data_IF_513024290238
#
_entry.id   IF_513024290238
#
_cell.length_a   1.000
_cell.length_b   1.000
_cell.length_c   1.000
_cell.angle_alpha   90.00
_cell.angle_beta   90.00
_cell.angle_gamma   90.00
#
_symmetry.space_group_name_H-M   'P 1'
#
loop_
_entity.id
_entity.type
_entity.pdbx_description
1 polymer ?
#
# COMPACT_ATOMS: atom_id res chain seq x y z
N UNK A 1 -13.29 5.44 14.06
CA UNK A 1 -12.86 6.29 13.40
C UNK A 1 -11.82 7.19 12.71
N UNK A 2 -10.85 7.09 12.68
CA UNK A 2 -9.93 8.15 12.31
C UNK A 2 -10.14 8.71 10.84
N UNK A 3 -10.14 9.95 10.16
CA UNK A 3 -10.27 10.47 8.95
C UNK A 3 -8.59 11.08 8.70
N UNK A 4 -8.13 10.66 8.15
CA UNK A 4 -7.10 10.64 6.54
C UNK A 4 -7.17 11.58 5.81
N UNK A 5 -5.79 12.49 5.64
CA UNK A 5 -6.08 13.23 4.21
C UNK A 5 -4.34 13.41 4.08
N UNK A 6 -4.04 13.52 3.34
CA UNK A 6 -2.42 14.05 2.39
C UNK A 6 -2.21 15.41 3.02
N UNK A 7 -0.57 15.71 3.41
CA UNK A 7 -0.46 17.10 3.85
C UNK A 7 0.90 17.55 3.42
N UNK A 8 1.60 16.42 2.76
CA UNK A 8 2.93 16.77 1.52
C UNK A 8 2.64 15.17 1.68
N UNK A 9 3.05 15.21 -0.31
CA UNK A 9 3.50 14.11 -1.20
C UNK A 9 4.76 13.55 -1.98
N UNK A 10 5.69 15.05 -0.96
CA UNK A 10 7.36 14.84 -1.64
C UNK A 10 7.56 15.93 -2.37
N UNK A 11 6.37 16.92 -3.24
CA UNK A 11 6.51 18.03 -4.08
C UNK A 11 6.68 19.09 -4.01
N UNK A 12 6.62 20.18 -1.97
CA UNK A 12 7.22 21.10 -1.37
C UNK A 12 6.28 21.25 0.21
N UNK A 13 7.19 22.03 0.42
CA UNK A 13 6.64 22.71 2.01
C UNK A 13 4.94 23.27 1.67
N UNK A 14 4.39 22.64 1.96
CA UNK A 14 2.48 23.02 1.91
C UNK A 14 1.99 22.14 1.06
N UNK A 15 0.59 22.55 1.60
CA UNK A 15 -0.57 21.60 1.02
C UNK A 15 -0.65 21.10 0.14
N UNK A 16 -0.58 19.60 0.15
CA UNK A 16 -1.26 19.30 -0.84
C UNK A 16 -2.67 19.44 -1.92
N UNK A 17 -2.28 19.25 -2.90
CA UNK A 17 -4.12 20.27 -3.77
C UNK A 17 -4.76 19.01 -3.84
N UNK A 18 -6.54 19.58 -3.84
CA UNK A 18 -7.72 19.07 -3.42
C UNK A 18 -7.41 17.55 -4.36
N UNK A 19 -7.04 17.75 -5.21
CA UNK A 19 -7.03 16.41 -6.40
C UNK A 19 -6.66 15.90 -6.15
N UNK A 20 -4.75 16.02 -5.54
CA UNK A 20 -3.52 15.30 -5.45
C UNK A 20 -4.22 14.00 -4.14
N UNK A 21 -4.89 15.58 -3.18
CA UNK A 21 -5.14 14.23 -1.62
C UNK A 21 -6.38 13.26 -2.33
N UNK A 22 -7.50 14.00 -3.36
CA UNK A 22 -8.21 12.64 -3.57
C UNK A 22 -7.48 11.43 -3.83
N UNK A 23 -6.94 11.98 -4.93
CA UNK A 23 -5.49 10.81 -6.02
C UNK A 23 -5.08 9.87 -4.79
N UNK A 24 -4.58 10.52 -4.14
CA UNK A 24 -3.94 9.41 -3.18
C UNK A 24 -4.34 8.54 -1.98
N UNK A 25 -5.50 9.10 -1.68
CA UNK A 25 -6.24 8.37 -0.75
C UNK A 25 -7.20 7.89 -1.64
N UNK A 26 -7.60 7.51 -2.98
CA UNK A 26 -8.03 6.32 -3.84
C UNK A 26 -6.97 5.25 -3.85
N UNK A 27 -5.64 6.04 -4.21
CA UNK A 27 -5.03 5.10 -4.56
C UNK A 27 -4.22 3.88 -3.10
N UNK A 28 -4.28 4.92 -2.18
CA UNK A 28 -3.87 4.18 -0.59
C UNK A 28 -5.29 3.49 -0.29
N UNK A 29 -6.40 3.45 -0.78
CA UNK A 29 -7.77 2.55 -0.55
C UNK A 29 -7.77 1.22 -1.64
N UNK A 30 -7.32 1.81 -3.02
CA UNK A 30 -7.37 0.25 -3.85
C UNK A 30 -5.80 -0.72 -3.22
N UNK A 31 -4.72 0.38 -2.60
CA UNK A 31 -3.63 -0.73 -2.16
C UNK A 31 -4.03 -1.73 -0.75
N UNK A 32 -4.71 -1.30 0.22
CA UNK A 32 -5.63 -1.75 1.42
C UNK A 32 -6.79 -2.85 0.39
N UNK A 33 -7.50 -2.58 -0.34
CA UNK A 33 -8.29 -3.68 -1.33
C UNK A 33 -7.38 -4.80 -1.60
N UNK A 34 -6.53 -4.51 -2.48
CA UNK A 34 -5.71 -4.92 -3.45
C UNK A 34 -4.59 -6.18 -2.06
N UNK A 35 -4.27 -5.47 -1.10
CA UNK A 35 -3.37 -6.19 -0.27
C UNK A 35 -4.20 -6.92 1.02
N UNK A 36 -5.78 -6.69 0.79
CA UNK A 36 -6.76 -8.00 1.39
C UNK A 36 -7.01 -9.15 0.01
N UNK A 37 -6.77 -8.90 -0.76
CA UNK A 37 -7.23 -9.94 -2.25
C UNK A 37 -5.68 -10.91 -2.07
N UNK A 38 -4.69 -9.95 -2.36
CA UNK A 38 -3.15 -10.93 -2.22
C UNK A 38 -3.24 -11.97 -0.50
N UNK A 39 -3.38 -10.89 0.00
CA UNK A 39 -3.49 -11.80 1.88
C UNK A 39 -4.61 -13.08 1.92
N UNK A 40 -5.87 -13.18 1.26
CA UNK A 40 -6.67 -14.24 1.38
C UNK A 40 -6.37 -15.46 0.04
N UNK A 41 -5.68 -15.04 -1.20
CA UNK A 41 -4.80 -16.08 -1.71
C UNK A 41 -3.62 -16.83 -1.06
N UNK A 42 -3.05 -15.75 -0.29
CA UNK A 42 -2.15 -16.27 0.29
C UNK A 42 -2.08 -17.18 1.36
N UNK A 43 -3.37 -17.41 2.03
CA UNK A 43 -3.53 -18.05 2.98
C UNK A 43 -4.27 -18.99 2.88
N UNK A 44 -5.05 -19.06 1.30
CA UNK A 44 -5.61 -20.11 0.77
C UNK A 44 -4.03 -21.23 -0.02
N UNK A 45 -3.48 -20.43 -0.29
CA UNK A 45 -2.16 -21.45 -0.78
C UNK A 45 -1.30 -22.12 0.37
N UNK A 46 -1.50 -21.08 1.60
CA UNK A 46 -0.73 -22.24 2.78
C UNK A 46 -1.32 -23.35 3.12
N UNK A 47 -2.83 -22.92 3.04
CA UNK A 47 -3.27 -24.22 3.27
C UNK A 47 -3.77 -25.60 2.60
N UNK A 48 -3.31 -25.40 1.20
CA UNK A 48 -3.36 -26.53 0.37
C UNK A 48 -1.93 -26.71 0.30
N UNK A 49 -0.89 -25.67 0.82
CA UNK A 49 0.29 -26.59 1.04
C UNK A 49 0.82 -27.45 2.42
N UNK A 50 -0.29 -27.27 2.71
CA UNK A 50 0.01 -27.65 4.51
C UNK A 50 0.88 -26.55 5.44
N UNK A 51 1.34 -25.33 4.92
CA UNK A 51 2.37 -24.93 5.58
C UNK A 51 1.07 -23.74 6.94
N UNK A 52 2.26 -24.34 8.22
CA UNK A 52 1.89 -23.38 9.11
C UNK A 52 2.39 -21.96 9.08
N UNK A 53 1.11 -20.88 8.51
CA UNK A 53 1.43 -19.90 8.89
C UNK A 53 1.01 -19.36 10.24
N UNK A 54 1.57 -17.42 10.28
CA UNK A 54 0.52 -17.04 11.42
C UNK A 54 -0.88 -16.54 10.56
N UNK A 55 -2.02 -16.82 11.27
CA UNK A 55 -3.47 -16.98 10.41
C UNK A 55 -4.26 -15.94 10.88
N UNK A 56 -3.86 -15.38 12.04
CA UNK A 56 -4.82 -14.43 12.86
C UNK A 56 -4.37 -12.80 12.32
N UNK A 57 -4.43 -12.64 11.36
CA UNK A 57 -3.90 -11.44 10.15
C UNK A 57 -5.05 -11.16 9.47
N UNK A 58 -5.64 -9.89 9.61
CA UNK A 58 -6.68 -9.28 8.99
C UNK A 58 -5.86 -7.90 7.97
N UNK A 59 -6.72 -7.20 7.07
CA UNK A 59 -6.16 -6.41 6.79
C UNK A 59 -7.29 -5.10 7.24
N UNK A 60 -6.86 -3.73 7.67
CA UNK A 60 -8.07 -2.68 8.52
C UNK A 60 -9.35 -2.39 7.45
N UNK A 61 -10.23 -2.78 7.96
CA UNK A 61 -11.80 -2.12 7.60
C UNK A 61 -11.39 -0.32 7.08
N UNK A 62 -11.81 -0.05 6.10
CA UNK A 62 -11.81 1.10 5.47
C UNK A 62 -12.92 1.86 5.09
N UNK A 63 -13.12 2.90 4.58
CA UNK A 63 -14.39 3.33 4.33
C UNK A 63 -13.49 4.95 3.15
N UNK A 64 -13.81 5.26 2.04
CA UNK A 64 -14.22 6.39 1.61
C UNK A 64 -14.94 7.09 1.69
N UNK A 65 -14.90 8.31 1.96
CA UNK A 65 -16.08 9.59 2.49
C UNK A 65 -15.44 10.65 1.81
N UNK A 66 -16.89 11.40 1.33
CA UNK A 66 -16.51 12.57 0.63
C UNK A 66 -17.22 13.53 1.27
N UNK A 67 -16.80 14.90 1.48
CA UNK A 67 -17.14 16.03 2.53
C UNK A 67 -18.54 17.23 1.60
N UNK A 68 -19.78 16.76 2.30
CA UNK A 68 -20.95 17.39 1.69
C UNK A 68 -20.26 18.82 1.44
N UNK A 69 -20.10 19.86 0.72
CA UNK A 69 -19.82 21.13 0.92
C UNK A 69 -21.72 21.61 0.34
N UNK A 70 -21.94 22.62 1.62
CA UNK A 70 -23.30 23.41 0.75
C UNK A 70 -23.53 24.34 -0.24
N UNK A 71 -24.41 24.80 -0.70
CA UNK A 71 -24.12 25.87 -1.62
C UNK A 71 -23.85 27.52 -0.77
N UNK A 72 -22.72 27.79 -1.42
CA UNK A 72 -22.19 29.25 -0.52
C UNK A 72 -20.84 29.02 0.60
N UNK A 73 -21.07 27.77 1.16
CA UNK A 73 -20.22 27.23 1.80
C UNK A 73 -18.69 27.00 1.52
N UNK A 74 -17.72 27.00 2.27
CA UNK A 74 -16.85 26.50 1.79
C UNK A 74 -16.26 25.14 2.72
N UNK A 75 -15.03 24.42 2.11
CA UNK A 75 -14.19 23.11 3.00
C UNK A 75 -14.26 23.36 4.43
N UNK A 76 -14.27 22.15 4.79
CA UNK A 76 -14.41 21.72 6.83
C UNK A 76 -13.16 22.54 6.94
N UNK A 77 -12.51 23.15 8.21
CA UNK A 77 -11.61 23.97 8.55
C UNK A 77 -10.35 22.28 8.78
N UNK A 78 -10.66 21.00 9.07
CA UNK A 78 -10.16 20.00 9.06
C UNK A 78 -9.47 19.45 7.48
N UNK A 79 -9.82 19.51 6.96
CA UNK A 79 -9.76 19.41 5.30
C UNK A 79 -8.26 20.36 4.99
N UNK A 80 -8.24 21.53 5.26
CA UNK A 80 -7.05 22.53 5.13
C UNK A 80 -7.06 23.36 3.75
N UNK A 81 -7.93 23.04 3.33
CA UNK A 81 -8.21 23.76 1.65
C UNK A 81 -9.10 25.19 2.29
N UNK A 82 -8.57 26.38 1.23
CA UNK A 82 -9.35 26.93 1.35
C UNK A 82 -10.54 27.62 0.47
N UNK A 83 -11.74 28.09 0.78
CA UNK A 83 -12.63 28.54 -0.29
C UNK A 83 -12.37 28.82 -1.78
N UNK A 84 -11.68 29.38 -1.86
CA UNK A 84 -10.55 29.89 -3.20
C UNK A 84 -10.09 28.95 -3.82
N UNK A 85 -9.29 28.44 -3.11
CA UNK A 85 -8.79 26.55 -3.32
C UNK A 85 -9.78 25.77 -4.45
N UNK A 86 -10.99 25.49 -3.29
CA UNK A 86 -12.64 24.90 -3.57
C UNK A 86 -13.15 25.34 -4.92
N UNK A 87 -13.02 26.74 -4.85
CA UNK A 87 -13.91 27.44 -6.25
C UNK A 87 -12.81 27.58 -7.21
N UNK A 88 -11.48 27.42 -7.52
CA UNK A 88 -10.69 27.36 -8.55
C UNK A 88 -10.72 26.13 -9.39
N UNK A 89 -11.23 25.39 -8.88
CA UNK A 89 -11.24 23.63 -9.29
C UNK A 89 -12.97 23.29 -10.21
N UNK A 90 -13.80 24.25 -9.55
CA UNK A 90 -15.04 24.16 -9.96
C UNK A 90 -15.07 25.48 -10.52
N UNK A 91 -14.66 25.96 -11.31
CA UNK A 91 -14.63 27.49 -11.86
C UNK A 91 -14.27 26.78 -13.83
N UNK A 92 -13.35 25.39 -13.56
CA UNK A 92 -12.58 25.34 -14.88
C UNK A 92 -13.08 24.40 -15.52
N UNK A 93 -14.22 23.65 -15.05
CA UNK A 93 -14.57 22.58 -15.60
C UNK A 93 -16.44 22.34 -15.59
N UNK A 94 -16.94 22.88 -15.84
CA UNK A 94 -18.41 23.20 -16.12
C UNK A 94 -18.98 21.18 -16.25
N UNK A 95 -18.29 20.93 -16.56
CA UNK A 95 -18.80 19.46 -17.64
C UNK A 95 -18.54 17.87 -16.65
N UNK A 96 -17.75 18.22 -15.58
CA UNK A 96 -16.88 16.81 -15.32
C UNK A 96 -17.79 16.87 -13.77
N UNK A 97 -18.26 15.90 -13.33
CA UNK A 97 -19.25 15.87 -12.14
C UNK A 97 -18.24 15.07 -10.93
N UNK A 98 -16.42 15.08 -11.25
CA UNK A 98 -15.98 14.16 -9.95
C UNK A 98 -14.59 14.90 -9.98
N UNK A 99 -13.83 15.46 -10.13
CA UNK A 99 -12.43 16.54 -10.30
C UNK A 99 -12.65 17.07 -8.88
N UNK A 100 -13.39 17.48 -8.37
CA UNK A 100 -13.48 18.60 -7.58
C UNK A 100 -13.87 18.38 -5.65
N UNK A 101 -13.75 17.06 -5.38
CA UNK A 101 -14.24 16.58 -4.00
C UNK A 101 -13.46 16.68 -3.39
N UNK A 102 -13.66 16.89 -1.96
CA UNK A 102 -12.68 17.11 -0.97
C UNK A 102 -13.03 15.28 -0.12
N UNK A 103 -12.18 14.73 -0.32
CA UNK A 103 -12.23 13.04 -0.57
C UNK A 103 -11.46 12.60 1.08
N UNK A 104 -11.77 11.93 1.97
CA UNK A 104 -11.47 11.26 3.37
C UNK A 104 -11.13 9.85 3.23
N UNK A 105 -9.99 9.23 3.70
CA UNK A 105 -9.60 8.00 4.07
C UNK A 105 -10.33 7.74 5.27
N UNK A 106 -11.14 7.06 5.99
CA UNK A 106 -11.54 6.46 7.47
C UNK A 106 -11.35 5.04 7.58
N UNK A 107 -10.92 5.30 8.99
CA UNK A 107 -10.35 3.48 9.73
C UNK A 107 -10.94 3.54 10.88
N UNK A 108 -10.73 2.17 10.98
CA UNK A 108 -10.78 1.97 12.79
C UNK A 108 -10.10 3.50 13.80
N UNK A 109 -10.12 3.59 14.80
CA UNK A 109 -8.85 4.52 15.36
C UNK A 109 -8.41 3.02 16.29
N UNK A 110 -7.03 2.94 16.41
CA UNK A 110 -6.37 2.03 17.14
C UNK A 110 -5.08 2.76 18.10
N UNK A 111 -5.33 1.92 19.31
CA UNK A 111 -4.34 2.77 20.47
C UNK A 111 -3.83 1.98 20.68
N UNK A 112 -3.21 1.23 20.02
CA UNK A 112 -1.82 0.10 20.12
C UNK A 112 -0.59 0.42 19.88
N UNK A 113 0.18 -0.18 20.09
CA UNK A 113 2.05 0.46 19.68
C UNK A 113 1.88 -0.66 18.26
N UNK A 114 2.31 0.12 17.35
CA UNK A 114 2.49 -0.08 16.08
C UNK A 114 4.13 -1.11 16.07
N UNK A 115 3.58 -1.82 15.45
CA UNK A 115 5.28 -3.05 14.97
C UNK A 115 5.21 -3.10 13.37
N UNK A 116 6.61 -2.62 12.56
CA UNK A 116 7.30 -2.63 11.42
C UNK A 116 7.60 -4.02 11.19
N UNK A 117 7.17 -4.66 9.74
CA UNK A 117 8.11 -6.07 9.75
C UNK A 117 8.71 -5.63 8.25
N UNK A 118 8.84 -4.42 7.60
CA UNK A 118 9.61 -4.16 6.31
C UNK A 118 9.43 -2.54 6.42
N UNK A 119 10.57 -2.11 5.72
CA UNK A 119 10.44 -0.39 6.14
C UNK A 119 10.16 -0.21 4.25
N UNK A 120 10.24 1.21 3.54
CA UNK A 120 10.18 1.83 2.51
C UNK A 120 10.78 0.48 1.49
N UNK A 121 12.37 0.66 1.81
CA UNK A 121 13.08 -0.27 1.01
C UNK A 121 14.33 -1.47 1.97
N UNK A 122 13.61 -1.53 3.28
CA UNK A 122 13.99 -2.35 4.19
C UNK A 122 13.57 -3.82 4.15
N UNK A 123 14.28 -4.76 3.94
CA UNK A 123 13.53 -6.54 3.98
C UNK A 123 14.11 -7.19 4.45
N UNK A 124 13.92 -6.68 6.39
CA UNK A 124 14.47 -7.74 7.05
C UNK A 124 14.36 -9.28 6.83
N UNK A 125 15.32 -9.96 7.34
CA UNK A 125 15.02 -11.67 7.88
C UNK A 125 14.52 -11.79 8.89
N UNK A 126 12.73 -12.27 9.46
CA UNK A 126 12.72 -12.82 9.87
C UNK A 126 12.04 -13.70 10.72
N UNK A 127 13.68 -14.79 11.14
CA UNK A 127 13.94 -16.22 11.21
C UNK A 127 13.31 -16.97 12.24
N UNK A 128 13.13 -16.04 13.44
CA UNK A 128 12.83 -16.54 15.02
C UNK A 128 11.54 -15.97 14.99
N UNK A 129 10.61 -15.27 14.15
CA UNK A 129 9.32 -14.91 14.37
C UNK A 129 8.37 -15.38 13.75
N UNK A 130 7.19 -15.85 13.78
CA UNK A 130 6.48 -16.71 13.04
C UNK A 130 5.44 -15.36 12.25
N UNK A 131 5.50 -14.38 12.53
CA UNK A 131 4.37 -13.38 11.85
C UNK A 131 5.29 -12.75 11.34
N UNK A 132 6.46 -12.37 11.86
CA UNK A 132 7.31 -11.61 10.66
C UNK A 132 7.69 -12.58 9.63
N UNK A 133 7.88 -13.83 10.23
CA UNK A 133 8.19 -15.03 9.15
C UNK A 133 7.00 -15.05 7.58
N UNK A 134 5.99 -15.06 8.69
CA UNK A 134 4.62 -15.14 7.35
C UNK A 134 4.79 -13.81 6.49
N UNK A 135 4.22 -12.52 7.09
CA UNK A 135 4.80 -11.32 6.44
C UNK A 135 5.96 -11.18 5.18
N UNK A 136 7.37 -11.38 5.49
CA UNK A 136 7.80 -11.74 4.66
C UNK A 136 7.97 -12.57 3.36
N UNK A 137 7.37 -14.29 4.16
CA UNK A 137 6.84 -14.76 3.03
C UNK A 137 5.55 -14.06 1.51
N UNK A 138 4.73 -13.43 2.65
CA UNK A 138 3.98 -12.99 2.02
C UNK A 138 3.82 -11.86 1.09
N UNK A 139 4.83 -11.08 1.38
CA UNK A 139 5.86 -9.83 0.40
C UNK A 139 6.28 -10.52 -1.08
N UNK A 140 6.74 -11.85 -0.75
CA UNK A 140 7.45 -13.08 -1.86
C UNK A 140 6.67 -13.33 -2.69
N UNK A 141 5.23 -13.47 -1.96
CA UNK A 141 3.97 -14.28 -2.84
C UNK A 141 3.59 -13.39 -3.54
N UNK A 142 3.12 -12.13 -2.86
CA UNK A 142 2.70 -11.35 -3.33
C UNK A 142 3.09 -10.93 -4.93
N UNK A 143 4.39 -10.65 -4.76
CA UNK A 143 5.54 -10.16 -6.36
C UNK A 143 5.50 -11.72 -6.96
N UNK A 144 5.62 -12.92 -6.52
CA UNK A 144 5.16 -14.10 -7.88
C UNK A 144 3.51 -13.97 -8.30
N UNK A 145 2.47 -13.85 -7.52
CA UNK A 145 0.93 -13.35 -8.01
C UNK A 145 0.92 -12.91 -8.78
N UNK A 146 1.66 -12.05 -8.25
CA UNK A 146 1.50 -10.60 -9.34
C UNK A 146 1.71 -10.57 -10.71
N UNK A 147 2.49 -11.38 -10.95
CA UNK A 147 3.10 -11.78 -11.85
C UNK A 147 4.80 -11.00 -12.06
N UNK A 148 5.34 -10.65 -11.11
CA UNK A 148 6.73 -9.98 -10.56
C UNK A 148 6.20 -8.29 -10.70
N UNK A 149 5.12 -8.01 -10.91
CA UNK A 149 4.73 -6.54 -11.23
C UNK A 149 4.58 -5.82 -10.10
N UNK A 150 4.50 -6.23 -8.90
CA UNK A 150 4.01 -5.67 -7.22
C UNK A 150 4.82 -6.34 -5.94
N UNK A 151 5.25 -5.15 -5.30
CA UNK A 151 5.75 -5.89 -4.14
C UNK A 151 5.11 -5.48 -2.75
N UNK A 152 4.56 -5.63 -1.93
CA UNK A 152 4.49 -4.91 -0.40
C UNK A 152 5.84 -4.53 -0.08
N UNK A 153 5.37 -3.13 0.46
CA UNK A 153 6.55 -2.79 1.32
C UNK A 153 6.14 -2.10 2.34
N UNK A 154 6.85 -1.39 3.73
CA UNK A 154 6.47 -0.63 5.00
C UNK A 154 5.55 -1.64 5.46
N UNK A 155 5.31 -2.86 5.13
CA UNK A 155 4.18 -4.24 6.26
C UNK A 155 4.39 -3.70 7.58
N UNK A 156 3.04 -3.26 7.97
CA UNK A 156 3.06 -2.56 9.55
C UNK A 156 1.80 -3.45 9.93
N UNK A 157 1.76 -3.54 11.38
CA UNK A 157 0.72 -4.20 12.04
C UNK A 157 0.58 -3.85 13.16
N UNK A 158 -0.92 -3.95 13.85
CA UNK A 158 -1.14 -3.42 15.66
C UNK A 158 -2.25 -4.78 15.82
N UNK A 159 -1.95 -5.01 16.79
CA UNK A 159 -2.74 -6.05 17.61
C UNK A 159 -3.87 -5.34 18.04
N UNK A 160 -5.35 -6.01 17.59
CA UNK A 160 -6.42 -5.66 18.29
C UNK A 160 -6.63 -5.55 20.00
N UNK A 161 -6.01 -6.93 20.47
CA UNK A 161 -6.02 -7.21 21.80
C UNK A 161 -6.81 -8.60 21.86
N UNK A 162 -7.08 -8.66 21.09
CA UNK A 162 -8.18 -10.34 20.59
C UNK A 162 -7.20 -11.50 20.34
N UNK A 163 -5.76 -10.80 19.76
CA UNK A 163 -5.06 -11.42 18.96
C UNK A 163 -4.45 -11.23 17.71
N UNK A 164 -5.64 -10.64 16.72
CA UNK A 164 -5.30 -10.36 15.45
C UNK A 164 -4.43 -9.72 15.25
N UNK A 165 -3.77 -9.59 14.14
CA UNK A 165 -2.78 -8.57 13.15
C UNK A 165 -3.44 -8.12 12.72
N UNK A 166 -3.41 -6.78 12.58
CA UNK A 166 -4.62 -5.56 11.51
C UNK A 166 -3.52 -5.12 10.65
N UNK A 167 -3.04 -5.36 9.49
CA UNK A 167 -2.30 -4.71 8.78
C UNK A 167 -3.19 -3.71 8.25
N UNK A 168 -2.43 -2.43 8.24
CA UNK A 168 -3.04 -0.51 8.07
C UNK A 168 -1.63 -0.48 7.34
N UNK A 169 -1.94 1.00 6.68
CA UNK A 169 -1.02 1.83 6.03
C UNK A 169 0.01 1.10 4.91
N UNK A 170 -0.54 0.25 4.13
CA UNK A 170 0.43 -0.62 3.29
C UNK A 170 0.78 -0.09 2.39
N UNK A 171 2.52 0.07 1.80
CA UNK A 171 2.97 0.58 0.61
C UNK A 171 3.30 -0.85 -0.13
N UNK A 172 3.68 -0.59 -1.52
CA UNK A 172 3.85 -0.79 -2.28
C UNK A 172 4.58 -0.40 -3.26
N UNK A 173 5.48 -1.37 -4.21
CA UNK A 173 6.31 -0.85 -5.41
C UNK A 173 5.72 -1.79 -6.07
N UNK A 174 5.00 -0.59 -7.56
CA UNK A 174 4.72 -1.03 -8.87
C UNK A 174 5.31 -1.14 -10.24
N UNK A 175 5.49 -1.98 -10.92
CA UNK A 175 6.53 -1.57 -12.46
C UNK A 175 5.84 -0.38 -13.10
N UNK A 176 4.84 0.03 -12.82
CA UNK A 176 4.37 1.35 -13.30
C UNK A 176 4.05 2.64 -12.57
N UNK A 177 4.52 2.28 -11.01
CA UNK A 177 4.72 3.38 -10.01
C UNK A 177 3.35 4.03 -9.87
N UNK A 178 2.45 3.43 -10.04
CA UNK A 178 1.18 3.63 -9.50
C UNK A 178 0.05 3.59 -8.34
N UNK A 179 1.07 2.99 -7.41
CA UNK A 179 0.40 2.48 -6.01
C UNK A 179 0.17 3.56 -5.23
N UNK A 180 1.18 4.94 -5.20
CA UNK A 180 0.46 6.16 -4.60
C UNK A 180 2.36 6.48 -4.04
N UNK A 181 2.09 7.34 -2.82
CA UNK A 181 3.06 7.73 -1.93
C UNK A 181 4.06 6.57 -1.78
N UNK A 182 5.43 7.20 -1.98
CA UNK A 182 6.52 5.73 -1.64
C UNK A 182 6.57 4.60 -2.31
N UNK A 183 5.70 4.75 -3.87
CA UNK A 183 6.13 3.61 -4.73
C UNK A 183 7.46 4.45 -5.23
N UNK A 184 8.53 3.50 -5.29
CA UNK A 184 9.79 3.13 -5.74
C UNK A 184 10.00 2.63 -7.18
N UNK A 185 8.84 2.18 -7.66
CA UNK A 185 8.53 1.60 -9.41
C UNK A 185 9.59 0.28 -8.63
N UNK A 186 10.42 0.24 -10.56
CA UNK A 186 11.11 -1.06 -10.45
C UNK A 186 12.29 -0.67 -9.88
N UNK A 187 12.81 0.39 -9.19
CA UNK A 187 14.15 0.66 -8.63
C UNK A 187 13.86 -0.19 -7.10
N UNK A 188 12.75 -0.21 -6.17
CA UNK A 188 11.92 -0.43 -5.06
C UNK A 188 11.93 -2.44 -5.32
N UNK A 189 11.12 -2.28 -6.61
CA UNK A 189 11.34 -3.66 -6.81
C UNK A 189 12.71 -4.76 -6.55
N UNK A 190 13.95 -4.24 -7.29
CA UNK A 190 15.00 -4.29 -7.50
C UNK A 190 15.20 -4.41 -6.27
N UNK A 191 14.78 -3.68 -5.56
CA UNK A 191 15.70 -3.73 -3.70
C UNK A 191 14.99 -4.75 -3.67
N UNK A 192 13.88 -4.58 -3.18
CA UNK A 192 13.48 -6.23 -2.83
C UNK A 192 14.42 -7.30 -3.26
N UNK A 193 14.10 -7.77 -4.48
CA UNK A 193 15.02 -8.94 -5.09
C UNK A 193 16.60 -8.83 -4.50
N UNK A 194 16.99 -7.59 -4.46
CA UNK A 194 18.19 -7.94 -3.67
C UNK A 194 18.44 -7.91 -2.05
N UNK A 195 17.49 -7.44 -1.49
CA UNK A 195 17.35 -8.20 -0.19
C UNK A 195 16.92 -8.86 0.62
N UNK A 196 15.75 -9.40 0.02
CA UNK A 196 14.98 -10.68 0.63
C UNK A 196 15.86 -11.72 0.55
N UNK A 197 15.73 -12.33 1.42
CA UNK A 197 16.18 -13.59 2.33
C UNK A 197 15.59 -14.84 2.08
N UNK A 198 14.92 -15.32 1.36
CA UNK A 198 14.00 -16.65 1.58
C UNK A 198 13.96 -17.42 2.73
N UNK A 199 12.91 -16.78 3.67
CA UNK A 199 12.49 -17.89 4.47
C UNK A 199 12.30 -19.46 4.78
N UNK A 200 12.05 -19.63 5.88
CA UNK A 200 11.23 -21.62 5.89
C UNK A 200 9.86 -21.10 5.20
N UNK A 201 9.04 -20.51 5.52
CA UNK A 201 7.87 -20.43 4.89
C UNK A 201 7.65 -19.97 3.27
N UNK A 202 8.50 -19.35 2.44
CA UNK A 202 9.00 -18.86 1.36
C UNK A 202 9.35 -20.71 0.68
N UNK A 203 10.08 -21.15 1.22
CA UNK A 203 10.74 -22.24 0.74
C UNK A 203 9.43 -23.35 0.61
N UNK A 204 8.69 -23.67 2.07
CA UNK A 204 7.76 -24.57 2.28
C UNK A 204 6.56 -24.34 1.64
N UNK A 205 6.29 -23.18 1.05
CA UNK A 205 5.49 -22.56 0.15
C UNK A 205 5.78 -22.50 -1.04
N UNK A 206 7.21 -23.35 -1.62
CA UNK A 206 7.52 -23.19 -3.05
C UNK A 206 7.59 -22.28 -3.86
N UNK A 207 8.34 -21.02 -2.96
CA UNK A 207 8.14 -19.76 -3.68
C UNK A 207 9.84 -19.77 -4.75
N UNK A 208 9.66 -19.80 -5.55
CA UNK A 208 11.18 -20.30 -6.57
C UNK A 208 11.43 -18.95 -6.22
N UNK A 209 12.77 -18.64 -6.11
CA UNK A 209 13.91 -17.25 -6.17
C UNK A 209 14.44 -17.32 -7.07
N UNK A 210 13.85 -18.63 -8.57
CA UNK A 210 14.55 -18.48 -9.92
C UNK A 210 13.91 -17.51 -10.43
N UNK A 211 12.62 -16.83 -10.47
CA UNK A 211 11.82 -15.26 -10.89
C UNK A 211 12.82 -14.03 -10.47
N UNK A 212 13.68 -14.24 -9.17
CA UNK A 212 14.63 -13.34 -9.24
C UNK A 212 15.87 -13.26 -9.43
N UNK A 213 15.98 -13.96 -10.76
CA UNK A 213 17.20 -14.26 -11.38
C UNK A 213 17.07 -13.91 -13.03
N UNK A 214 15.60 -13.76 -13.69
CA UNK A 214 15.41 -13.56 -15.21
C UNK A 214 15.33 -12.19 -15.13
N UNK A 215 14.61 -11.00 -13.55
CA UNK A 215 14.49 -9.93 -13.50
C UNK A 215 15.40 -9.02 -13.79
N UNK A 216 16.57 -9.41 -13.67
CA UNK A 216 17.89 -8.58 -13.47
C UNK A 216 18.74 -8.53 -14.24
N UNK A 217 18.09 -9.25 -15.59
CA UNK A 217 19.12 -9.54 -16.91
C UNK A 217 18.32 -8.67 -18.01
N UNK A 218 17.61 -8.49 -18.02
CA UNK A 218 16.40 -7.23 -19.00
C UNK A 218 16.61 -6.07 -19.28
N UNK A 219 18.33 -5.42 -18.71
CA UNK A 219 18.27 -4.32 -18.86
C UNK A 219 19.35 -4.00 -20.25
N UNK A 220 19.02 -3.24 -21.16
CA UNK A 220 19.93 -2.70 -22.38
C UNK A 220 20.43 -3.90 -23.35
N UNK A 221 19.59 -4.37 -23.97
CA UNK A 221 19.98 -4.95 -25.75
C UNK A 221 18.70 -4.53 -26.45
N UNK A 222 18.24 -3.66 -26.79
CA UNK A 222 17.74 -3.12 -28.12
C UNK A 222 17.75 -1.52 -28.12
N UNK A 223 18.76 -1.17 -29.08
CA UNK A 223 18.34 -0.36 -30.05
C UNK A 223 20.06 0.21 -30.83
N UNK A 224 20.52 -0.37 -31.36
CA UNK A 224 21.20 0.00 -32.71
C UNK A 224 21.65 -1.10 -33.74
N UNK A 225 20.46 -0.85 -34.91
CA UNK A 225 20.77 -1.32 -35.86
C UNK A 225 20.11 -0.64 -36.64
#
# INVERSE_FOLDING_TARGET
>A
WVAKRFYDTGMGEGTVEIQENCLQLIKEACQLSTTQYFLEQFIIAARQQDVDIEKDIEVTEFKLGVEVIEAGAGPSIASGFSLEQYKAIHEEDESSIQEGIVVWLFEPRRNSKVRHWSGTNEYPPWHNNKLGSTLNAFAHYTYLLSQESTVLADIQSMSDGEGIEVLFDMMAHTLDGSSGVGDHGKSGIETFLQKHECGNHCRYLRLSCDGFAHSLDSTDKDETE
#
